data_IF_387193703471
#
_entry.id   IF_387193703471
#
_cell.length_a   1.000
_cell.length_b   1.000
_cell.length_c   1.000
_cell.angle_alpha   90.00
_cell.angle_beta   90.00
_cell.angle_gamma   90.00
#
_symmetry.space_group_name_H-M   'P 1'
#
loop_
_entity.id
_entity.type
_entity.pdbx_description
1 polymer ?
#
# COMPACT_ATOMS: atom_id res chain seq x y z
N UNK A 1 -10.60 -17.72 -10.27
CA UNK A 1 -10.02 -16.56 -9.68
C UNK A 1 -11.36 -15.80 -9.64
N UNK A 2 -12.21 -15.20 -8.14
CA UNK A 2 -13.33 -14.69 -7.98
C UNK A 2 -14.18 -13.32 -9.27
N UNK A 3 -14.06 -14.09 -10.17
CA UNK A 3 -14.66 -13.63 -10.99
C UNK A 3 -16.36 -13.23 -11.25
N UNK A 4 -16.54 -13.80 -10.43
CA UNK A 4 -18.63 -13.65 -10.06
C UNK A 4 -18.09 -13.00 -8.46
N UNK A 5 -17.44 -12.55 -7.73
CA UNK A 5 -17.34 -11.44 -6.85
C UNK A 5 -17.89 -10.40 -7.01
N UNK A 6 -18.85 -10.13 -6.34
CA UNK A 6 -19.85 -8.60 -6.20
C UNK A 6 -18.59 -7.48 -4.94
N UNK A 7 -18.94 -6.49 -5.00
CA UNK A 7 -18.34 -5.64 -4.33
C UNK A 7 -18.97 -5.84 -2.87
N UNK A 8 -20.05 -6.38 -2.54
CA UNK A 8 -20.12 -6.91 -0.99
C UNK A 8 -19.07 -8.11 -0.16
N UNK A 9 -18.87 -8.76 -1.31
CA UNK A 9 -17.79 -10.15 -1.49
C UNK A 9 -16.52 -9.12 -1.19
N UNK A 10 -16.19 -8.11 -1.66
CA UNK A 10 -14.78 -7.48 -2.06
C UNK A 10 -14.44 -6.74 -0.48
N UNK A 11 -15.99 -6.30 0.11
CA UNK A 11 -15.68 -5.57 1.08
C UNK A 11 -15.36 -6.00 2.60
N UNK A 12 -15.15 -7.39 2.54
CA UNK A 12 -14.61 -7.89 3.73
C UNK A 12 -12.90 -8.50 3.56
N UNK A 13 -12.63 -7.64 2.42
CA UNK A 13 -11.39 -8.41 2.59
C UNK A 13 -10.40 -7.49 2.92
N UNK A 14 -9.77 -7.40 3.74
CA UNK A 14 -8.43 -6.63 4.13
C UNK A 14 -7.25 -6.88 2.93
N UNK A 15 -6.99 -5.78 2.22
CA UNK A 15 -5.55 -5.37 1.68
C UNK A 15 -4.32 -4.64 2.14
N UNK A 16 -3.42 -5.87 2.04
CA UNK A 16 -2.18 -5.20 2.31
C UNK A 16 -0.87 -4.93 1.32
N UNK A 17 0.35 -4.31 1.79
CA UNK A 17 1.20 -4.11 1.35
C UNK A 17 2.22 -3.67 1.83
N UNK A 18 3.34 -3.41 0.84
CA UNK A 18 4.47 -2.77 1.58
C UNK A 18 4.74 -1.59 0.24
N UNK A 19 5.32 -0.41 1.08
CA UNK A 19 5.73 0.85 0.12
C UNK A 19 7.11 1.44 0.54
N UNK A 20 7.77 2.04 -0.24
CA UNK A 20 9.05 2.74 -0.22
C UNK A 20 8.43 4.26 -0.12
N UNK A 21 9.10 4.86 0.98
CA UNK A 21 9.16 6.43 1.36
C UNK A 21 10.16 7.01 0.67
N UNK A 22 10.47 7.96 -0.08
CA UNK A 22 11.99 8.67 0.26
C UNK A 22 11.26 10.23 0.73
N UNK A 23 12.56 10.04 1.96
CA UNK A 23 12.58 11.45 3.11
C UNK A 23 13.19 12.78 2.22
N UNK A 24 13.74 12.43 0.80
CA UNK A 24 14.15 13.58 -0.14
C UNK A 24 13.79 13.15 -1.47
N UNK A 25 13.46 13.87 -2.67
CA UNK A 25 12.83 13.81 -3.84
C UNK A 25 11.17 12.89 -3.58
N UNK A 26 11.64 12.72 -5.25
CA UNK A 26 10.21 12.28 -5.92
C UNK A 26 10.36 10.80 -5.56
N UNK A 27 8.91 9.70 -5.08
CA UNK A 27 9.05 8.54 -5.14
C UNK A 27 8.04 7.94 -6.39
N UNK A 28 8.43 9.02 -7.49
CA UNK A 28 7.94 8.63 -9.00
C UNK A 28 8.83 9.70 -10.04
N UNK A 29 8.65 9.44 -11.17
CA UNK A 29 8.51 10.38 -12.40
C UNK A 29 7.67 11.69 -12.08
N UNK A 30 7.97 12.77 -11.76
CA UNK A 30 8.37 14.44 -11.75
C UNK A 30 7.81 15.19 -13.46
N UNK A 31 6.98 15.72 -13.30
CA UNK A 31 6.78 16.04 -14.86
C UNK A 31 6.64 17.27 -14.51
N UNK A 32 7.77 18.26 -14.86
CA UNK A 32 7.58 19.62 -14.73
C UNK A 32 7.19 20.38 -16.54
N UNK A 33 6.48 21.11 -16.43
CA UNK A 33 6.06 21.98 -17.49
C UNK A 33 6.84 22.82 -18.01
N UNK A 34 7.79 23.25 -18.93
CA UNK A 34 8.72 23.58 -19.60
C UNK A 34 8.43 24.26 -21.11
N UNK A 35 8.35 25.39 -21.16
CA UNK A 35 8.60 26.33 -22.52
C UNK A 35 9.50 25.79 -23.19
N UNK A 36 9.10 25.22 -24.79
CA UNK A 36 9.89 24.93 -25.46
C UNK A 36 11.56 26.12 -25.86
N UNK A 37 12.45 25.34 -25.74
CA UNK A 37 13.90 25.78 -25.43
C UNK A 37 14.52 27.05 -24.92
N UNK A 38 13.75 26.60 -23.52
CA UNK A 38 14.41 27.52 -22.25
C UNK A 38 15.25 26.56 -21.19
N UNK A 39 16.49 27.04 -20.93
CA UNK A 39 16.98 26.13 -20.15
C UNK A 39 16.60 25.35 -18.81
N UNK A 40 17.64 24.45 -18.40
CA UNK A 40 16.86 23.78 -16.97
C UNK A 40 17.09 25.32 -15.95
N UNK A 41 16.54 25.79 -15.16
CA UNK A 41 16.37 26.36 -13.87
C UNK A 41 16.23 25.49 -12.15
N UNK A 42 16.52 26.69 -11.60
CA UNK A 42 16.49 25.80 -10.08
C UNK A 42 15.32 25.62 -9.96
N UNK A 43 14.52 26.57 -10.52
CA UNK A 43 12.66 26.03 -10.43
C UNK A 43 12.16 25.30 -11.00
N UNK A 44 12.83 24.29 -11.90
CA UNK A 44 12.42 23.16 -12.56
C UNK A 44 13.20 22.04 -12.81
N UNK A 45 14.39 22.10 -11.19
CA UNK A 45 15.05 21.25 -11.07
C UNK A 45 14.63 20.99 -9.46
N UNK A 46 14.65 19.51 -9.72
CA UNK A 46 14.10 19.19 -7.94
C UNK A 46 15.83 19.08 -7.53
N UNK A 47 15.75 19.84 -5.73
CA UNK A 47 17.22 19.81 -5.43
C UNK A 47 17.28 18.01 -5.58
N UNK A 48 18.84 17.49 -5.94
CA UNK A 48 19.31 16.32 -5.89
C UNK A 48 20.41 16.20 -4.28
N UNK A 49 20.21 15.79 -3.65
CA UNK A 49 21.46 15.64 -2.47
C UNK A 49 22.11 14.59 -2.61
N UNK A 50 23.48 15.09 -3.11
CA UNK A 50 24.05 14.22 -3.21
C UNK A 50 25.43 13.89 -1.96
N UNK A 51 25.13 12.71 -1.45
CA UNK A 51 25.75 12.34 -0.22
C UNK A 51 24.72 12.34 1.06
N UNK A 52 23.84 12.24 0.85
CA UNK A 52 22.62 11.88 1.83
C UNK A 52 22.00 10.74 2.10
N UNK A 53 22.98 9.97 2.66
CA UNK A 53 22.53 8.63 2.33
C UNK A 53 21.40 7.94 2.56
N UNK A 54 20.64 7.29 1.66
CA UNK A 54 19.20 6.39 1.48
C UNK A 54 18.57 5.87 3.13
N UNK A 55 18.29 7.19 3.76
CA UNK A 55 16.71 7.76 4.76
C UNK A 55 15.85 7.12 3.98
N UNK A 56 15.23 6.33 3.43
CA UNK A 56 13.93 5.82 2.82
C UNK A 56 13.51 5.34 3.83
N UNK A 57 12.11 5.13 3.95
CA UNK A 57 11.26 4.18 4.89
C UNK A 57 10.52 3.23 3.98
N UNK A 58 10.70 2.03 4.54
CA UNK A 58 9.62 1.33 4.08
C UNK A 58 8.70 0.99 5.05
N UNK A 59 7.20 0.91 4.46
CA UNK A 59 6.28 0.51 5.70
C UNK A 59 5.40 -0.50 5.29
N UNK A 60 4.67 -1.01 5.72
CA UNK A 60 3.77 -1.87 5.24
C UNK A 60 2.48 -1.27 5.65
N UNK A 61 1.45 -1.65 5.07
CA UNK A 61 -0.27 -1.25 5.52
C UNK A 61 -0.96 -1.51 5.11
N UNK A 62 -2.14 -1.71 5.47
CA UNK A 62 -3.67 -2.22 5.35
C UNK A 62 -4.55 -1.62 4.86
N UNK A 63 -5.87 -1.94 4.30
CA UNK A 63 -7.17 -1.31 4.14
C UNK A 63 -7.64 -2.23 3.62
N UNK A 64 -9.16 -1.44 4.10
CA UNK A 64 -10.44 -1.96 4.24
C UNK A 64 -11.30 -0.89 3.63
N UNK A 65 -12.69 -1.72 3.82
CA UNK A 65 -13.97 -0.76 3.09
C UNK A 65 -14.47 0.25 4.17
N UNK A 66 -13.57 -0.31 5.29
CA UNK A 66 -14.57 1.25 6.49
C UNK A 66 -12.94 2.06 6.81
N UNK A 67 -12.01 1.87 6.20
CA UNK A 67 -11.05 3.25 6.16
C UNK A 67 -9.65 1.98 5.86
N UNK A 68 -8.58 2.80 6.98
CA UNK A 68 -6.95 1.99 6.87
C UNK A 68 -6.74 1.45 7.94
N UNK A 69 -6.40 0.59 7.68
CA UNK A 69 -6.03 -0.21 9.18
C UNK A 69 -4.57 0.62 9.66
N UNK A 70 -3.62 -0.25 10.00
CA UNK A 70 -2.50 -0.37 10.60
C UNK A 70 -1.10 0.30 10.03
N UNK A 71 -0.55 0.61 10.17
CA UNK A 71 0.52 1.44 9.24
C UNK A 71 2.24 1.41 10.25
N UNK A 72 3.31 0.20 10.05
CA UNK A 72 4.25 0.03 10.52
C UNK A 72 5.59 -0.30 9.95
N UNK A 73 6.41 0.12 10.18
CA UNK A 73 7.66 0.55 9.61
C UNK A 73 8.24 -1.13 9.56
N UNK A 74 8.99 -0.85 8.54
CA UNK A 74 9.83 -2.46 8.08
C UNK A 74 11.30 -2.06 8.02
N UNK A 75 11.28 -2.47 8.85
CA UNK A 75 13.02 -2.35 9.15
C UNK A 75 13.75 -3.29 8.05
N UNK A 76 14.92 -2.31 7.31
CA UNK A 76 15.54 -2.76 6.67
C UNK A 76 14.94 -3.70 5.14
N UNK A 77 15.80 -4.90 5.14
CA UNK A 77 14.34 -6.26 3.72
C UNK A 77 13.94 -7.02 5.19
N UNK A 78 12.24 -7.03 5.28
CA UNK A 78 11.28 -7.69 5.68
C UNK A 78 11.93 -9.35 5.19
N UNK A 79 12.21 -10.35 6.12
CA UNK A 79 12.05 -11.59 6.40
C UNK A 79 10.92 -12.18 6.89
N UNK A 80 10.55 -13.47 6.72
CA UNK A 80 9.33 -14.35 7.28
C UNK A 80 9.13 -14.09 8.50
N UNK A 81 10.19 -13.64 9.68
CA UNK A 81 10.24 -13.50 11.05
C UNK A 81 9.78 -12.07 10.95
N UNK A 82 10.29 -11.15 10.27
CA UNK A 82 9.65 -9.78 10.44
C UNK A 82 7.69 -9.23 10.22
N UNK A 83 7.35 -10.23 8.90
CA UNK A 83 6.63 -10.60 8.56
C UNK A 83 5.35 -11.34 9.71
N UNK A 84 5.80 -11.76 10.03
CA UNK A 84 5.00 -12.82 11.05
C UNK A 84 4.94 -12.16 12.30
N UNK A 85 5.60 -11.41 12.94
CA UNK A 85 5.55 -10.28 13.81
C UNK A 85 4.58 -8.97 13.29
N UNK A 86 4.39 -8.59 11.86
CA UNK A 86 3.31 -7.86 11.66
C UNK A 86 2.10 -8.38 11.63
N UNK A 87 2.00 -9.39 11.02
CA UNK A 87 0.45 -10.23 11.32
C UNK A 87 0.22 -10.17 12.78
N UNK A 88 1.31 -10.63 13.67
CA UNK A 88 0.65 -10.80 14.69
C UNK A 88 0.03 -9.54 16.02
N UNK A 89 0.85 -8.52 15.41
CA UNK A 89 0.80 -7.31 15.96
C UNK A 89 -0.13 -6.22 15.17
N UNK A 90 -0.74 -6.50 13.95
CA UNK A 90 -1.00 -5.29 13.39
C UNK A 90 -2.20 -5.82 12.36
N UNK A 91 -2.19 -7.08 11.86
CA UNK A 91 -3.82 -7.41 11.06
C UNK A 91 -4.58 -8.02 11.96
N UNK A 92 -4.26 -8.22 12.98
CA UNK A 92 -5.76 -8.32 14.08
C UNK A 92 -6.58 -7.60 14.42
N UNK A 93 -5.80 -6.62 14.99
CA UNK A 93 -5.95 -4.84 15.25
C UNK A 93 -6.44 -4.18 14.19
N UNK A 94 -6.04 -4.53 12.82
CA UNK A 94 -6.51 -4.05 11.63
C UNK A 94 -7.94 -4.33 11.33
N UNK A 95 -8.38 -5.76 11.74
CA UNK A 95 -9.48 -6.09 11.78
C UNK A 95 -10.92 -5.62 12.86
N UNK A 96 -10.39 -5.39 14.10
CA UNK A 96 -10.98 -5.11 14.67
C UNK A 96 -11.65 -3.53 14.77
N UNK A 97 -10.07 -2.43 14.26
CA UNK A 97 -10.31 -1.24 13.83
C UNK A 97 -11.47 -1.04 12.47
N UNK A 98 -11.39 -1.79 11.94
CA UNK A 98 -12.32 -1.49 10.82
C UNK A 98 -13.51 -2.21 10.93
N UNK A 99 -13.99 -2.98 11.65
CA UNK A 99 -15.44 -3.42 12.14
C UNK A 99 -15.74 -4.61 11.61
N UNK A 100 -14.52 -5.91 10.83
CA UNK A 100 -15.16 -6.72 10.50
C UNK A 100 -14.75 -8.44 11.86
N UNK A 101 -15.95 -8.69 11.12
CA UNK A 101 -16.41 -10.02 11.90
C UNK A 101 -15.69 -10.56 11.95
N UNK A 102 -15.42 -11.67 12.79
CA UNK A 102 -14.36 -12.50 13.11
C UNK A 102 -14.27 -13.48 11.75
N UNK A 103 -15.63 -14.25 11.89
CA UNK A 103 -16.04 -15.20 10.45
C UNK A 103 -16.47 -14.76 9.21
N UNK A 104 -15.69 -13.28 9.27
CA UNK A 104 -15.61 -12.57 7.65
C UNK A 104 -14.58 -12.02 7.00
N UNK A 105 -13.21 -12.43 7.82
CA UNK A 105 -12.44 -11.73 7.67
C UNK A 105 -11.40 -12.64 6.53
N UNK A 106 -11.14 -11.70 5.58
CA UNK A 106 -10.45 -12.57 4.77
C UNK A 106 -8.86 -11.42 4.33
N UNK A 107 -7.69 -12.14 3.57
CA UNK A 107 -6.79 -10.99 3.83
C UNK A 107 -6.39 -11.29 2.65
N UNK A 108 -5.53 -10.39 1.65
CA UNK A 108 -5.22 -10.48 0.38
C UNK A 108 -3.62 -9.56 0.92
N UNK A 109 -2.79 -11.06 0.47
CA UNK A 109 -1.37 -10.74 0.29
C UNK A 109 -0.70 -10.87 -1.36
N UNK A 110 0.50 -10.51 -1.43
CA UNK A 110 1.38 -11.05 -2.77
C UNK A 110 2.06 -12.65 -2.55
N UNK A 111 2.66 -13.44 -3.48
CA UNK A 111 2.99 -14.47 -3.51
C UNK A 111 4.42 -14.44 -3.02
N UNK A 112 4.77 -13.29 -2.64
CA UNK A 112 6.44 -13.21 -1.85
C UNK A 112 6.81 -14.63 -0.82
N UNK A 113 7.99 -15.46 -1.05
CA UNK A 113 7.97 -16.57 -0.40
C UNK A 113 8.11 -16.27 0.93
N UNK A 114 8.40 -14.86 1.73
CA UNK A 114 7.75 -14.52 3.25
C UNK A 114 6.58 -14.60 3.54
N UNK A 115 5.65 -14.42 2.70
CA UNK A 115 3.30 -13.99 2.87
C UNK A 115 3.48 -15.80 2.88
N UNK A 116 4.14 -16.44 1.82
CA UNK A 116 3.63 -17.76 1.52
C UNK A 116 4.64 -19.17 2.56
N UNK A 117 5.31 -18.38 3.47
CA UNK A 117 6.17 -19.48 4.58
C UNK A 117 4.80 -20.44 5.20
N UNK A 118 5.60 -21.72 5.46
CA UNK A 118 4.84 -22.63 6.68
C UNK A 118 4.70 -21.52 7.52
N UNK A 119 5.21 -20.79 8.42
CA UNK A 119 5.13 -20.17 9.35
C UNK A 119 3.51 -18.93 9.23
N UNK A 120 3.97 -18.47 8.68
CA UNK A 120 3.07 -17.47 8.07
C UNK A 120 1.41 -18.13 7.43
N UNK A 121 1.76 -19.25 6.81
CA UNK A 121 0.25 -20.04 6.28
C UNK A 121 -0.35 -20.19 7.70
N UNK A 122 0.53 -21.25 8.82
CA UNK A 122 0.02 -21.57 10.24
C UNK A 122 -0.32 -20.35 10.84
N UNK A 123 -0.18 -19.30 11.00
CA UNK A 123 -0.50 -18.18 11.71
C UNK A 123 -1.73 -17.77 10.78
N UNK A 124 -2.24 -17.76 9.79
CA UNK A 124 -3.50 -17.42 8.93
C UNK A 124 -4.76 -18.71 10.00
N UNK A 125 -4.13 -19.62 9.49
CA UNK A 125 -5.16 -20.91 9.90
C UNK A 125 -5.31 -20.89 11.09
N UNK A 126 -4.44 -20.32 12.19
CA UNK A 126 -4.62 -20.61 13.76
C UNK A 126 -5.54 -19.45 14.13
N UNK A 127 -5.59 -18.49 13.41
CA UNK A 127 -6.33 -17.19 13.47
C UNK A 127 -7.75 -17.14 12.81
N UNK A 128 -8.08 -18.26 12.16
CA UNK A 128 -8.99 -18.18 11.45
C UNK A 128 -9.26 -17.54 10.38
N UNK A 129 -8.62 -16.95 9.59
CA UNK A 129 -8.28 -15.65 8.24
C UNK A 129 -8.33 -16.57 7.34
N UNK A 130 -9.28 -16.33 6.49
CA UNK A 130 -8.96 -16.71 4.84
C UNK A 130 -8.40 -15.85 3.96
N UNK A 131 -6.98 -16.46 3.79
CA UNK A 131 -6.40 -15.77 2.66
C UNK A 131 -6.66 -15.98 1.20
N UNK A 132 -7.00 -14.91 0.20
CA UNK A 132 -6.96 -15.09 -0.76
C UNK A 132 -6.47 -15.17 -1.91
N UNK A 133 -6.12 -16.41 -2.96
CA UNK A 133 -5.45 -16.92 -3.50
C UNK A 133 -5.38 -15.74 -4.73
N UNK A 134 -3.82 -15.21 -5.11
CA UNK A 134 -3.62 -14.04 -5.51
C UNK A 134 -2.75 -14.45 -6.74
N UNK A 135 -2.98 -13.62 -7.93
CA UNK A 135 -1.73 -14.06 -9.29
C UNK A 135 -0.78 -13.22 -8.95
N UNK A 136 0.54 -13.85 -9.49
CA UNK A 136 1.53 -13.27 -9.03
C UNK A 136 1.65 -12.09 -10.01
N UNK A 137 2.51 -11.18 -9.71
CA UNK A 137 3.19 -9.91 -10.55
C UNK A 137 1.84 -9.17 -10.29
N UNK A 138 0.62 -9.32 -10.20
CA UNK A 138 -0.35 -8.71 -9.99
C UNK A 138 -0.68 -7.20 -9.32
N UNK A 139 0.06 -6.34 -9.55
CA UNK A 139 -0.47 -4.49 -8.68
C UNK A 139 -1.39 -3.78 -9.03
N UNK A 140 -1.87 -4.37 -10.26
CA UNK A 140 -2.80 -3.61 -10.84
C UNK A 140 -4.32 -4.45 -10.19
N UNK A 141 -4.18 -5.63 -10.05
CA UNK A 141 -5.46 -6.00 -8.95
C UNK A 141 -5.53 -5.13 -7.84
N UNK A 142 -4.34 -5.04 -6.95
CA UNK A 142 -4.35 -4.71 -5.94
C UNK A 142 -4.54 -3.14 -5.29
N UNK A 143 -6.25 -2.62 -4.36
CA UNK A 143 -6.26 -1.67 -5.08
C UNK A 143 -5.25 -0.54 -3.93
N UNK A 144 -4.69 -1.40 -3.02
CA UNK A 144 -3.89 -0.35 -2.00
C UNK A 144 -2.93 0.54 -2.72
N UNK A 145 -2.35 -0.20 -4.00
CA UNK A 145 -0.97 0.56 -4.89
C UNK A 145 -1.70 1.59 -5.35
N UNK A 146 -2.92 2.09 -5.54
CA UNK A 146 -3.82 3.07 -5.82
C UNK A 146 -3.88 4.29 -4.82
N UNK A 147 -4.01 3.39 -3.49
CA UNK A 147 -4.10 4.35 -2.27
C UNK A 147 -2.75 5.00 -1.86
N UNK A 148 -1.60 3.81 -2.29
CA UNK A 148 -0.20 4.50 -1.99
C UNK A 148 0.01 5.34 -3.39
N UNK A 149 -0.31 5.62 -4.04
CA UNK A 149 0.28 6.86 -5.25
C UNK A 149 -0.79 8.45 -4.61
N UNK A 150 -2.23 7.99 -4.09
CA UNK A 150 -3.11 9.17 -3.44
C UNK A 150 -2.18 9.77 -2.08
N UNK A 151 -2.03 8.81 -0.87
CA UNK A 151 -1.33 9.16 -0.09
C UNK A 151 0.26 9.39 -0.80
N UNK A 152 0.99 9.33 -1.13
CA UNK A 152 2.39 9.97 -1.74
C UNK A 152 1.99 10.81 -1.82
N UNK A 153 1.13 11.20 -2.86
CA UNK A 153 0.76 12.59 -3.44
C UNK A 153 1.04 13.73 -2.28
N UNK A 154 -0.56 13.29 -1.36
CA UNK A 154 -0.48 13.70 -0.03
C UNK A 154 0.49 14.43 0.64
N UNK A 155 1.70 13.24 1.04
CA UNK A 155 3.13 13.45 1.53
C UNK A 155 3.81 14.44 0.71
N UNK A 156 3.77 14.88 -0.04
CA UNK A 156 5.20 15.79 -1.23
C UNK A 156 4.18 16.95 -1.11
N UNK A 157 2.93 17.49 -0.78
CA UNK A 157 2.08 18.58 -0.64
C UNK A 157 2.35 19.19 0.66
N UNK A 158 2.82 18.31 1.55
CA UNK A 158 3.26 18.31 3.35
C UNK A 158 4.19 19.78 3.07
N UNK A 159 3.72 20.62 4.35
CA UNK A 159 4.00 22.23 3.93
C UNK A 159 5.67 21.52 4.29
N UNK A 160 7.12 22.68 4.04
CA UNK A 160 8.26 22.85 4.67
C UNK A 160 8.18 23.45 5.67
N UNK A 161 9.62 22.60 6.83
CA UNK A 161 10.54 21.94 5.82
C UNK A 161 10.54 20.78 5.72
N UNK A 162 11.36 20.71 4.99
CA UNK A 162 11.30 18.36 5.01
C UNK A 162 11.96 17.58 5.95
N UNK A 163 11.20 16.62 6.31
CA UNK A 163 11.70 16.20 7.92
C UNK A 163 13.22 15.64 8.44
N UNK A 164 13.62 16.21 8.96
CA UNK A 164 14.99 16.32 9.29
C UNK A 164 15.56 14.63 9.70
N UNK A 165 15.06 13.77 9.76
CA UNK A 165 15.12 12.46 9.79
C UNK A 165 13.63 11.46 9.27
N UNK A 166 14.49 10.18 9.57
CA UNK A 166 13.07 9.42 9.92
C UNK A 166 12.58 9.62 10.67
N UNK A 167 12.68 9.12 11.79
CA UNK A 167 11.87 9.27 13.07
C UNK A 167 10.79 10.42 12.44
N UNK A 168 11.14 11.72 12.08
CA UNK A 168 10.17 12.78 11.73
C UNK A 168 9.33 12.54 10.48
N UNK A 169 9.86 11.77 9.56
CA UNK A 169 9.16 11.28 8.39
C UNK A 169 8.26 10.21 8.67
N UNK A 170 8.26 9.15 9.62
CA UNK A 170 7.36 7.95 9.93
C UNK A 170 6.15 9.14 10.73
N UNK A 171 6.26 9.77 11.44
CA UNK A 171 5.42 10.73 12.10
C UNK A 171 4.47 11.32 11.70
N UNK A 172 5.26 11.98 9.96
CA UNK A 172 4.16 12.66 8.99
C UNK A 172 3.67 11.67 8.32
N UNK A 173 4.11 10.35 8.26
CA UNK A 173 3.57 9.48 7.32
C UNK A 173 2.44 8.62 8.22
N UNK A 174 2.83 8.73 9.32
CA UNK A 174 1.30 7.93 10.15
C UNK A 174 0.40 9.32 10.14
N UNK A 175 0.84 10.61 10.67
CA UNK A 175 -0.39 11.51 10.70
C UNK A 175 -1.11 11.62 9.07
N UNK A 176 -0.68 11.36 8.37
CA UNK A 176 -0.85 11.41 7.03
C UNK A 176 -1.45 10.55 6.58
N UNK A 177 -1.73 9.34 6.85
CA UNK A 177 -2.38 8.17 6.97
C UNK A 177 -3.68 8.18 7.28
N UNK A 178 -3.29 8.77 8.94
CA UNK A 178 -4.61 8.19 9.49
C UNK A 178 -5.99 8.94 9.20
N UNK A 179 -5.42 10.38 7.71
CA UNK A 179 -6.24 11.00 7.50
C UNK A 179 -6.78 10.54 6.02
N UNK A 180 -6.72 9.25 5.73
CA UNK A 180 -7.58 9.04 4.52
C UNK A 180 -8.78 8.12 5.13
N UNK A 181 -9.69 9.29 3.81
CA UNK A 181 -11.11 8.82 4.62
C UNK A 181 -11.66 6.94 3.90
N UNK A 182 -12.63 6.76 4.61
CA UNK A 182 -13.28 5.60 4.66
C UNK A 182 -14.05 5.78 2.78
N UNK A 183 -13.89 6.70 2.46
CA UNK A 183 -14.83 6.65 1.26
C UNK A 183 -13.57 6.83 0.15
N UNK A 184 -12.28 7.13 0.29
CA UNK A 184 -11.26 6.84 -0.48
C UNK A 184 -11.11 5.40 -0.55
N UNK A 185 -11.09 4.61 0.41
CA UNK A 185 -10.67 3.17 0.20
C UNK A 185 -12.22 2.46 -0.07
N UNK A 186 -13.44 2.68 0.06
CA UNK A 186 -14.78 2.70 -0.63
C UNK A 186 -14.60 2.31 -2.07
N UNK A 187 -14.17 3.84 -2.66
CA UNK A 187 -14.23 3.84 -4.17
C UNK A 187 -12.93 2.75 -5.22
N UNK A 188 -11.96 2.37 -4.00
CA UNK A 188 -10.90 2.18 -4.74
C UNK A 188 -11.32 0.06 -4.47
N UNK A 189 -12.26 -0.07 -3.88
CA UNK A 189 -12.80 -1.45 -3.43
C UNK A 189 -14.11 -1.62 -4.57
N UNK A 190 -14.87 -0.50 -4.88
CA UNK A 190 -15.79 -0.91 -5.40
C UNK A 190 -15.17 -0.90 -7.06
N UNK A 191 -14.00 -0.64 -7.43
CA UNK A 191 -13.68 -0.66 -8.50
C UNK A 191 -12.71 -2.15 -8.98
N UNK A 192 -13.34 -3.08 -7.67
CA UNK A 192 -12.31 -4.85 -7.90
C UNK A 192 -13.72 -5.12 -8.85
N UNK A 193 -14.59 -5.51 -8.95
CA UNK A 193 -15.30 -5.95 -10.13
C UNK A 193 -14.40 -5.50 -11.68
N UNK A 194 -14.71 -4.59 -11.85
CA UNK A 194 -14.08 -3.74 -13.26
C UNK A 194 -12.89 -4.34 -13.04
N UNK A 195 -11.84 -4.03 -12.46
CA UNK A 195 -10.31 -4.53 -12.44
C UNK A 195 -10.16 -5.90 -12.99
N UNK A 196 -10.87 -7.16 -12.17
CA UNK A 196 -11.18 -8.16 -12.47
C UNK A 196 -11.67 -8.16 -13.96
N UNK A 197 -12.62 -8.03 -14.64
CA UNK A 197 -13.25 -8.18 -15.86
C UNK A 197 -12.29 -7.46 -17.19
N UNK A 198 -11.23 -6.64 -16.56
CA UNK A 198 -10.19 -5.83 -17.43
C UNK A 198 -9.11 -6.90 -17.38
N UNK A 199 -8.47 -7.62 -16.44
CA UNK A 199 -7.98 -8.73 -16.61
C UNK A 199 -8.13 -9.76 -17.49
N UNK A 200 -9.26 -10.44 -16.63
CA UNK A 200 -9.92 -11.13 -18.13
C UNK A 200 -10.32 -11.00 -19.68
N UNK A 201 -10.54 -9.79 -19.73
CA UNK A 201 -10.86 -9.97 -20.83
C UNK A 201 -9.29 -9.12 -21.99
N UNK A 202 -8.09 -8.82 -20.79
CA UNK A 202 -7.11 -9.19 -21.22
C UNK A 202 -6.18 -9.65 -21.32
N UNK A 203 -6.57 -11.22 -20.91
CA UNK A 203 -6.13 -12.64 -21.00
C UNK A 203 -5.00 -12.75 -19.87
N UNK A 204 -4.98 -11.37 -18.66
CA UNK A 204 -3.68 -11.91 -18.09
C UNK A 204 -2.77 -10.43 -18.14
N UNK A 205 -3.15 -9.87 -19.83
CA UNK A 205 -2.43 -8.54 -19.57
C UNK A 205 -2.09 -7.63 -18.71
N UNK A 206 -1.27 -6.38 -18.78
CA UNK A 206 -1.31 -5.30 -18.11
C UNK A 206 -2.95 -4.44 -18.64
N UNK A 207 -3.19 -4.11 -17.19
CA UNK A 207 -4.12 -3.44 -17.37
C UNK A 207 -4.46 -1.78 -17.30
N UNK A 208 -5.48 -0.79 -17.52
CA UNK A 208 -5.27 0.89 -17.02
C UNK A 208 -5.06 0.79 -15.59
N UNK A 209 -5.61 0.19 -14.58
CA UNK A 209 -5.38 -0.06 -13.47
C UNK A 209 -3.97 0.26 -12.51
#
# INVERSE_FOLDING_TARGET
MHENWTVEDWKRVLWSDETKINRIGSDGRMHTWKEKGTLLSDQTTTPTVKHGGGNNLMVWGCMGWNGVGKLTEVERKMYTVQHCEILEDEVVESFEKLEVEEEERIFQQDNDPKHTSKKATKWFEDNDIQVIPWPAQSPDLNPIEHLWMHWKKRLREYPPPPPKGVHELLERVAEEWDKITPQTCQRLIESMPKRVQAIIKGKGGHTKY
#
